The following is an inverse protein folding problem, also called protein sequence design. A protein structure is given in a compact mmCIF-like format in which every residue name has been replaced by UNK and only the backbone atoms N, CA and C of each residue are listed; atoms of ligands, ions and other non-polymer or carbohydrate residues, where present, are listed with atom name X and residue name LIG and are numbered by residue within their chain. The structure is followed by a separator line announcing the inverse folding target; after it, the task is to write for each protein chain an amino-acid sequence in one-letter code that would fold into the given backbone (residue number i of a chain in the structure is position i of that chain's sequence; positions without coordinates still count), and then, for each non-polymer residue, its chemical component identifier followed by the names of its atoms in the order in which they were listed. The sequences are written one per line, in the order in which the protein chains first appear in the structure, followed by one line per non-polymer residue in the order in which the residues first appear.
data_IF_578738601402
#
_entry.id   IF_578738601402
#
_cell.length_a   1.000
_cell.length_b   1.000
_cell.length_c   1.000
_cell.angle_alpha   90.00
_cell.angle_beta   90.00
_cell.angle_gamma   90.00
#
_symmetry.space_group_name_H-M   'P 1'
#
loop_
_entity.id
_entity.type
_entity.pdbx_description
1 polymer ?
#
# COMPACT_ATOMS: atom_id res chain seq x y z
N UNK A 1 -1.65 -22.61 -18.07
CA UNK A 1 -1.96 -22.11 -17.08
C UNK A 1 -2.41 -21.31 -16.84
N UNK A 2 -3.53 -20.99 -15.97
CA UNK A 2 -4.49 -20.48 -15.41
C UNK A 2 -4.20 -18.99 -15.23
N UNK A 3 -4.81 -18.09 -15.14
CA UNK A 3 -4.42 -16.45 -14.86
C UNK A 3 -4.93 -16.41 -13.48
N UNK A 4 -3.95 -15.54 -12.95
CA UNK A 4 -4.37 -15.45 -11.58
C UNK A 4 -4.81 -14.06 -11.42
N UNK A 5 -5.53 -13.75 -10.44
CA UNK A 5 -6.50 -12.81 -10.21
C UNK A 5 -5.93 -11.62 -10.92
N UNK A 6 -4.95 -11.24 -10.11
CA UNK A 6 -3.69 -9.67 -10.52
C UNK A 6 -3.62 -9.47 -11.81
N UNK A 7 -3.48 -10.45 -12.73
CA UNK A 7 -3.52 -10.02 -14.22
C UNK A 7 -4.85 -10.39 -15.11
N UNK A 8 -6.08 -10.19 -14.71
CA UNK A 8 -7.15 -10.28 -15.26
C UNK A 8 -7.82 -8.55 -15.04
N UNK A 9 -6.92 -7.74 -14.32
CA UNK A 9 -7.22 -6.38 -14.34
C UNK A 9 -6.68 -5.55 -15.09
N UNK A 10 -7.25 -5.44 -16.51
CA UNK A 10 -6.67 -4.15 -17.74
C UNK A 10 -5.90 -3.13 -16.72
N UNK A 11 -4.78 -2.86 -16.74
CA UNK A 11 -3.48 -2.50 -16.43
C UNK A 11 -3.29 -0.84 -17.17
N UNK A 12 -4.52 -1.26 -18.14
CA UNK A 12 -4.17 0.57 -19.44
C UNK A 12 -5.20 1.15 -18.30
N UNK A 13 -6.42 0.97 -18.02
CA UNK A 13 -7.57 1.59 -17.25
C UNK A 13 -7.15 1.80 -16.05
N UNK A 14 -6.52 1.06 -15.17
CA UNK A 14 -6.35 1.30 -14.00
C UNK A 14 -5.95 2.52 -13.64
N UNK A 15 -6.84 3.02 -12.63
CA UNK A 15 -6.38 4.81 -12.10
C UNK A 15 -5.78 3.96 -10.40
N UNK A 16 -5.17 5.39 -9.71
CA UNK A 16 -4.65 5.39 -8.57
C UNK A 16 -5.85 4.96 -7.65
N UNK A 17 -5.51 4.57 -6.37
CA UNK A 17 -6.91 4.53 -5.70
C UNK A 17 -6.64 3.26 -4.92
N UNK A 18 -7.57 2.68 -4.40
CA UNK A 18 -7.85 1.37 -3.27
C UNK A 18 -8.98 0.47 -4.10
N UNK A 19 -8.33 -0.57 -4.04
CA UNK A 19 -9.12 -1.74 -4.33
C UNK A 19 -8.88 -3.07 -4.02
N UNK A 20 -9.86 -3.64 -3.69
CA UNK A 20 -10.12 -4.96 -3.33
C UNK A 20 -9.27 -5.81 -4.63
N UNK A 21 -8.58 -6.31 -4.33
CA UNK A 21 -8.01 -7.51 -5.46
C UNK A 21 -8.34 -8.93 -5.20
N UNK A 22 -8.58 -9.16 -3.76
CA UNK A 22 -9.54 -10.86 -3.39
C UNK A 22 -9.37 -10.71 -1.87
N UNK A 23 -10.12 -11.78 -1.94
CA UNK A 23 -10.60 -11.79 -0.64
C UNK A 23 -10.65 -13.76 -0.52
N UNK A 24 -9.94 -13.85 0.63
CA UNK A 24 -9.46 -15.12 0.71
C UNK A 24 -10.34 -16.10 2.11
N UNK A 25 -10.98 -17.25 2.17
CA UNK A 25 -11.82 -17.97 2.80
C UNK A 25 -10.57 -19.02 3.41
N UNK A 26 -10.60 -18.84 4.72
CA UNK A 26 -9.58 -19.44 5.76
C UNK A 26 -10.64 -20.21 6.54
N UNK A 27 -10.89 -21.43 6.84
CA UNK A 27 -11.28 -22.43 8.13
C UNK A 27 -12.95 -21.11 8.63
N UNK A 28 -13.36 -20.99 7.95
CA UNK A 28 -14.65 -19.87 8.14
C UNK A 28 -14.55 -18.38 8.66
N UNK A 29 -12.69 -18.01 8.20
CA UNK A 29 -12.17 -16.93 8.53
C UNK A 29 -12.21 -15.89 6.98
N UNK A 30 -12.00 -14.54 6.78
CA UNK A 30 -11.86 -14.12 5.77
C UNK A 30 -10.55 -13.30 5.62
N UNK A 31 -9.60 -13.04 4.88
CA UNK A 31 -8.74 -12.28 4.56
C UNK A 31 -8.85 -11.26 3.54
N UNK A 32 -8.54 -10.35 3.60
CA UNK A 32 -9.00 -9.47 2.53
C UNK A 32 -7.40 -8.89 1.91
N UNK A 33 -7.06 -9.22 0.78
CA UNK A 33 -5.55 -8.49 -0.15
C UNK A 33 -6.46 -7.00 -1.06
N UNK A 34 -5.76 -5.82 -0.06
CA UNK A 34 -6.05 -4.71 -1.08
C UNK A 34 -4.74 -4.36 -1.42
N UNK A 35 -5.10 -3.59 -2.73
CA UNK A 35 -4.56 -3.11 -4.16
C UNK A 35 -4.38 -1.89 -3.92
N UNK A 36 -3.22 -0.94 -2.76
CA UNK A 36 -3.69 0.55 -2.67
C UNK A 36 -2.55 0.85 -3.89
N UNK A 37 -2.96 1.46 -4.67
CA UNK A 37 -2.29 1.58 -6.58
C UNK A 37 -2.19 3.31 -6.11
N UNK A 38 -0.67 3.72 -6.65
CA UNK A 38 0.02 4.88 -6.46
C UNK A 38 0.20 5.49 -7.38
N UNK A 39 0.54 4.74 -8.41
CA UNK A 39 0.78 5.34 -9.99
C UNK A 39 0.15 4.87 -10.40
N UNK A 40 0.03 5.30 -11.43
CA UNK A 40 -0.68 5.22 -13.20
C UNK A 40 -0.04 3.92 -13.85
N UNK A 41 -0.66 2.72 -13.94
CA UNK A 41 0.59 1.41 -14.57
C UNK A 41 0.98 1.97 -16.01
N UNK A 42 2.00 2.23 -16.58
CA UNK A 42 2.70 2.38 -17.42
C UNK A 42 2.44 3.28 -18.18
N UNK A 43 1.77 4.37 -17.52
CA UNK A 43 1.30 5.84 -17.92
C UNK A 43 2.16 6.79 -17.15
N UNK A 44 3.27 6.30 -15.89
CA UNK A 44 4.04 7.57 -15.39
C UNK A 44 5.19 6.78 -14.39
N UNK A 45 5.96 7.51 -14.38
CA UNK A 45 7.27 6.95 -13.58
C UNK A 45 7.26 6.27 -12.54
N UNK A 46 7.33 4.68 -12.20
CA UNK A 46 7.02 4.14 -11.15
C UNK A 46 8.03 4.29 -9.77
N UNK A 47 7.99 3.95 -8.52
CA UNK A 47 8.58 4.43 -7.17
C UNK A 47 9.74 3.75 -6.94
N UNK A 48 10.75 4.74 -7.14
CA UNK A 48 12.27 4.00 -6.90
C UNK A 48 12.60 3.31 -5.70
N UNK A 49 13.49 2.08 -5.80
CA UNK A 49 13.41 1.00 -4.63
C UNK A 49 14.02 1.46 -3.21
N UNK A 50 14.59 2.84 -3.17
CA UNK A 50 15.09 2.93 -2.05
C UNK A 50 13.93 3.68 -1.20
N UNK A 51 12.94 4.52 -1.74
CA UNK A 51 12.03 5.11 -1.20
C UNK A 51 10.45 4.36 -0.88
N UNK A 52 10.13 3.26 -2.01
CA UNK A 52 9.75 1.88 -1.79
C UNK A 52 9.80 1.25 -0.41
N UNK A 53 11.58 1.05 -0.42
CA UNK A 53 11.81 0.06 1.20
C UNK A 53 11.58 0.73 2.13
N UNK A 54 11.70 2.58 2.07
CA UNK A 54 11.27 3.14 3.27
C UNK A 54 10.28 3.19 3.50
N UNK A 55 9.21 3.40 2.83
CA UNK A 55 7.59 3.57 3.07
C UNK A 55 7.44 1.97 3.45
N UNK A 56 8.04 0.86 2.91
CA UNK A 56 7.77 -0.42 3.56
C UNK A 56 7.87 -0.60 5.03
N UNK A 57 9.06 -0.47 5.57
CA UNK A 57 9.72 0.12 6.67
C UNK A 57 8.55 1.01 7.62
N UNK A 58 8.27 2.41 7.25
CA UNK A 58 7.27 2.71 7.97
C UNK A 58 6.02 2.53 7.72
N UNK A 59 5.29 1.86 7.05
CA UNK A 59 4.30 1.70 6.93
C UNK A 59 3.71 0.18 7.94
N UNK A 60 4.77 -0.93 7.58
CA UNK A 60 4.57 -2.19 8.38
C UNK A 60 4.64 -1.40 9.42
N UNK A 61 4.95 -0.55 10.76
CA UNK A 61 5.54 -0.15 11.80
C UNK A 61 4.29 0.73 12.17
N UNK A 62 3.83 1.60 11.06
CA UNK A 62 2.50 2.64 11.49
C UNK A 62 1.59 1.15 11.80
N UNK A 63 1.04 0.25 11.04
CA UNK A 63 0.09 -0.39 10.84
C UNK A 63 0.36 -1.48 11.89
N UNK A 64 1.27 -1.68 12.56
CA UNK A 64 1.29 -3.36 13.89
C UNK A 64 1.25 -2.33 14.58
N UNK A 65 1.14 -0.96 14.54
CA UNK A 65 1.19 -0.38 16.31
C UNK A 65 -0.15 0.80 16.09
N UNK A 66 -0.79 0.50 14.97
CA UNK A 66 -2.09 1.31 14.59
C UNK A 66 -3.36 0.75 16.20
N UNK A 67 -3.74 1.87 16.79
CA UNK A 67 -4.37 1.44 18.11
C UNK A 67 -6.10 0.30 17.79
N UNK A 68 -5.94 0.82 16.81
CA UNK A 68 -7.91 -0.09 16.17
C UNK A 68 -7.20 -1.39 15.66
N UNK A 69 -6.34 -0.71 14.23
CA UNK A 69 -6.04 -2.38 13.06
C UNK A 69 -5.14 -3.31 13.62
N UNK A 70 -4.19 -2.80 14.47
CA UNK A 70 -2.78 -3.38 14.47
C UNK A 70 -2.86 -5.19 14.62
N UNK A 71 -3.98 -5.92 15.55
CA UNK A 71 -4.62 -7.36 15.47
C UNK A 71 -5.08 -7.80 14.27
N UNK A 72 -5.55 -6.57 13.73
CA UNK A 72 -5.93 -7.21 11.56
C UNK A 72 -4.74 -6.82 10.97
N UNK A 73 -3.64 -6.64 11.11
CA UNK A 73 -3.07 -6.31 10.25
C UNK A 73 -2.15 -7.81 9.88
N UNK A 74 -2.27 -8.34 8.61
CA UNK A 74 -1.49 -9.61 8.12
C UNK A 74 -0.36 -9.32 7.40
N UNK A 75 -0.08 -8.43 6.66
CA UNK A 75 0.73 -7.89 5.28
C UNK A 75 0.53 -6.80 5.01
N UNK A 76 2.00 -5.72 4.98
CA UNK A 76 1.87 -4.57 4.23
C UNK A 76 2.96 -4.48 3.57
N UNK A 77 3.46 -4.64 1.97
CA UNK A 77 4.52 -4.60 1.12
C UNK A 77 4.57 -4.14 -0.01
N UNK A 78 5.53 -3.77 -0.59
CA UNK A 78 5.26 -3.31 -1.79
C UNK A 78 5.65 -4.48 -3.24
N UNK A 79 4.37 -3.66 -4.58
CA UNK A 79 4.16 -4.46 -5.57
C UNK A 79 6.40 -4.64 -6.57
N UNK A 80 5.91 -5.81 -6.96
CA UNK A 80 7.22 -5.62 -7.89
C UNK A 80 7.40 -4.77 -9.26
N UNK A 81 6.31 -4.54 -9.63
CA UNK A 81 5.92 -3.82 -10.66
C UNK A 81 6.17 -1.95 -9.88
N UNK A 82 6.22 -1.88 -8.65
CA UNK A 82 6.91 -0.57 -8.21
C UNK A 82 5.77 0.41 -8.11
N UNK A 83 4.66 -0.02 -8.43
CA UNK A 83 3.49 1.12 -8.70
C UNK A 83 2.36 1.63 -7.50
N UNK A 84 2.52 0.78 -6.41
CA UNK A 84 1.98 0.62 -5.20
C UNK A 84 2.43 -0.48 -3.86
N UNK A 85 1.64 -0.74 -3.43
CA UNK A 85 1.94 -1.63 -2.41
C UNK A 85 0.26 -2.58 -2.31
N UNK A 86 0.56 -4.01 -1.73
CA UNK A 86 -0.48 -4.64 -0.71
C UNK A 86 -0.72 -4.17 0.72
N UNK A 87 -1.54 -4.01 0.85
CA UNK A 87 -2.27 -4.53 2.71
C UNK A 87 -3.47 -6.04 2.55
N UNK A 88 -3.04 -6.48 3.46
CA UNK A 88 -3.81 -7.54 3.93
C UNK A 88 -4.13 -7.55 5.16
N UNK A 89 -5.44 -7.44 5.50
CA UNK A 89 -6.03 -7.64 6.59
C UNK A 89 -6.94 -8.50 6.58
N UNK A 90 -7.19 -8.96 7.96
CA UNK A 90 -8.29 -10.13 8.52
C UNK A 90 -9.37 -9.47 8.54
N UNK A 91 -10.60 -10.13 7.92
CA UNK A 91 -11.98 -9.78 7.42
C UNK A 91 -12.57 -9.86 6.38
N UNK A 92 -13.91 -10.00 6.03
CA UNK A 92 -14.24 -9.54 5.17
C UNK A 92 -14.84 -7.70 4.78
N UNK A 93 -13.67 -7.31 3.73
CA UNK A 93 -13.64 -5.82 3.73
C UNK A 93 -14.05 -5.50 2.20
N UNK A 94 -14.22 -3.92 2.72
CA UNK A 94 -14.55 -3.09 1.21
C UNK A 94 -13.12 -1.92 1.22
N UNK A 95 -13.27 -1.82 0.07
CA UNK A 95 -12.21 -0.62 -0.15
C UNK A 95 -12.33 0.48 1.01
N UNK A 96 -13.75 1.11 0.42
CA UNK A 96 -14.00 2.00 1.60
C UNK A 96 -14.55 1.95 2.88
N UNK A 97 -13.88 0.61 3.43
CA UNK A 97 -13.47 0.19 4.88
C UNK A 97 -12.26 0.69 5.81
N UNK A 98 -11.37 0.92 4.53
CA UNK A 98 -9.59 1.41 4.82
C UNK A 98 -9.70 3.10 4.49
N UNK A 99 -10.50 3.35 4.00
CA UNK A 99 -9.84 4.87 3.01
C UNK A 99 -9.52 5.30 4.41
N UNK A 100 -10.50 5.75 6.13
CA UNK A 100 -9.93 6.54 6.79
C UNK A 100 -8.40 6.06 7.36
N UNK A 101 -8.14 4.79 7.34
CA UNK A 101 -6.68 4.14 7.93
C UNK A 101 -5.86 4.42 6.62
N UNK A 102 -5.93 4.42 5.44
CA UNK A 102 -4.84 4.54 4.17
C UNK A 102 -4.74 6.30 3.96
N UNK A 103 -5.35 7.01 4.71
CA UNK A 103 -5.55 8.50 4.68
C UNK A 103 -4.05 8.44 6.16
N UNK A 104 -4.75 8.50 7.61
CA UNK A 104 -3.29 8.20 8.12
C UNK A 104 -2.12 7.61 8.04
N UNK A 105 -2.02 6.15 7.54
CA UNK A 105 -0.92 5.30 6.84
C UNK A 105 -0.21 6.73 6.10
N UNK A 106 -0.55 7.59 4.85
CA UNK A 106 0.05 8.13 3.89
C UNK A 106 0.29 9.52 4.86
N UNK A 107 -0.37 10.34 5.64
CA UNK A 107 -0.29 11.14 6.37
C UNK A 107 1.19 11.04 7.38
N UNK A 108 1.13 9.88 7.56
CA UNK A 108 2.28 9.20 8.66
C UNK A 108 3.57 9.14 8.65
N UNK A 109 3.50 8.48 6.87
CA UNK A 109 4.81 8.44 6.20
C UNK A 109 4.81 10.18 5.22
N UNK A 110 4.17 11.00 5.09
CA UNK A 110 4.14 11.99 4.05
C UNK A 110 4.97 12.78 5.37
N UNK A 111 4.76 12.73 6.65
CA UNK A 111 5.22 13.84 7.96
C UNK A 111 6.50 13.72 8.84
N UNK A 112 6.75 12.00 8.48
CA UNK A 112 7.56 11.17 9.30
C UNK A 112 9.12 12.16 8.89
N UNK A 113 9.86 12.04 10.73
CA UNK A 113 10.76 12.41 10.96
C UNK A 113 11.80 11.69 11.51
N UNK A 114 13.09 11.29 11.39
CA UNK A 114 14.02 10.66 12.74
C UNK A 114 14.35 9.61 11.78
N UNK A 115 14.99 8.66 12.12
CA UNK A 115 15.41 7.59 12.12
C UNK A 115 14.17 6.43 11.18
N UNK A 116 14.74 5.61 10.29
CA UNK A 116 13.87 4.87 9.71
C UNK A 116 13.36 3.91 10.60
N UNK A 117 12.38 3.15 11.00
CA UNK A 117 12.55 1.35 12.09
C UNK A 117 13.36 0.48 10.80
N UNK A 118 13.76 -0.06 12.03
CA UNK A 118 14.55 -1.06 11.43
C UNK A 118 15.32 -0.98 10.40
N UNK A 119 16.32 0.56 10.09
CA UNK A 119 16.97 0.80 8.98
C UNK A 119 18.48 0.38 9.39
N UNK A 120 18.79 -0.67 10.13
CA UNK A 120 20.19 -1.26 10.90
C UNK A 120 20.62 -2.87 10.25
N UNK A 121 22.14 -2.79 10.19
CA UNK A 121 22.50 -3.67 10.01
C UNK A 121 22.01 -5.37 10.55
N UNK A 122 21.49 -5.25 11.82
CA UNK A 122 20.96 -6.58 12.42
C UNK A 122 19.67 -6.28 12.23
N UNK A 123 18.59 -5.38 11.67
CA UNK A 123 17.10 -5.38 11.82
C UNK A 123 16.79 -5.70 10.15
N UNK A 124 17.40 -5.46 9.00
CA UNK A 124 17.51 -5.25 7.49
C UNK A 124 18.70 -5.88 6.44
N UNK A 125 17.84 -6.71 5.57
CA UNK A 125 19.16 -7.04 5.42
C UNK A 125 19.54 -6.77 3.99
N UNK A 126 19.45 -5.03 3.89
CA UNK A 126 19.68 -4.00 3.19
C UNK A 126 19.51 -2.77 3.51
N UNK A 127 20.00 -2.48 4.44
CA UNK A 127 19.76 -1.12 5.23
C UNK A 127 20.32 0.01 5.15
N UNK A 128 21.09 0.08 4.13
CA UNK A 128 21.31 1.18 3.69
C UNK A 128 20.47 1.95 2.48
N UNK A 129 19.80 0.99 1.84
CA UNK A 129 18.91 1.15 0.61
C UNK A 129 17.76 1.93 0.91
N UNK A 130 17.75 3.21 1.20
CA UNK A 130 16.75 3.91 2.42
C UNK A 130 16.40 5.30 1.45
N UNK A 131 15.52 5.81 1.54
CA UNK A 131 15.01 7.67 1.06
C UNK A 131 14.29 8.21 1.41
N UNK A 132 14.24 8.39 3.06
CA UNK A 132 12.89 9.38 3.37
C UNK A 132 12.83 10.21 2.86
N UNK A 133 13.09 11.53 2.30
CA UNK A 133 12.98 12.53 1.69
C UNK A 133 11.91 12.03 0.62
N UNK A 134 12.24 10.85 -0.17
CA UNK A 134 11.34 10.63 -1.42
C UNK A 134 10.29 10.03 -1.17
N UNK A 135 10.28 8.93 0.15
CA UNK A 135 9.14 8.71 0.26
C UNK A 135 7.97 9.18 1.54
N UNK A 136 8.78 10.09 1.72
CA UNK A 136 7.82 11.54 2.13
C UNK A 136 7.05 12.48 1.46
N UNK A 137 8.15 12.43 -0.04
CA UNK A 137 7.31 12.90 -1.41
C UNK A 137 6.36 12.42 -1.89
N UNK A 138 6.21 10.74 -1.96
CA UNK A 138 5.79 9.87 -2.53
C UNK A 138 4.21 9.57 -1.97
N UNK A 139 4.36 9.92 -0.54
CA UNK A 139 3.35 9.18 0.16
C UNK A 139 2.17 10.74 0.45
N UNK A 140 3.29 12.27 0.41
CA UNK A 140 2.44 13.11 0.15
C UNK A 140 1.43 13.43 -1.05
N UNK A 141 2.59 13.40 -2.15
CA UNK A 141 1.54 13.54 -3.64
C UNK A 141 0.37 12.17 -3.61
N UNK A 142 0.29 11.04 -3.30
CA UNK A 142 -0.56 10.19 -3.29
C UNK A 142 -1.85 10.57 -2.61
N UNK A 143 -1.47 10.85 -0.92
CA UNK A 143 -2.42 11.17 0.04
C UNK A 143 -3.50 12.55 -0.70
N UNK A 144 -2.59 13.46 -1.21
CA UNK A 144 -3.09 15.24 -1.72
C UNK A 144 -4.06 14.73 -2.98
N UNK A 145 -3.07 14.19 -4.01
CA UNK A 145 -3.63 14.04 -5.29
C UNK A 145 -4.87 12.87 -5.48
N UNK A 146 -4.80 11.69 -4.98
CA UNK A 146 -5.86 10.65 -4.60
C UNK A 146 -6.77 10.35 -3.27
N UNK A 147 -6.22 10.22 -2.36
CA UNK A 147 -7.04 9.38 -1.29
C UNK A 147 -7.54 10.92 -0.93
N UNK A 148 -7.65 12.32 -0.93
CA UNK A 148 -8.53 13.27 -1.03
C UNK A 148 -9.37 13.58 -1.81
N UNK A 149 -9.49 12.86 -3.08
CA UNK A 149 -10.32 13.21 -3.78
C UNK A 149 -10.82 11.78 -4.51
N UNK A 150 -10.95 10.99 -3.46
CA UNK A 150 -11.39 9.20 -3.93
C UNK A 150 -13.17 10.01 -4.60
N UNK A 151 -13.23 9.24 -5.62
CA UNK A 151 -14.23 8.45 -6.39
C UNK A 151 -14.30 6.83 -6.51
N UNK A 152 -15.51 6.69 -6.94
CA UNK A 152 -15.79 5.39 -7.20
C UNK A 152 -15.02 4.42 -8.11
N UNK A 153 -14.93 5.17 -9.14
CA UNK A 153 -13.30 4.48 -10.06
C UNK A 153 -12.13 4.85 -9.37
N UNK A 154 -11.70 5.00 -8.15
CA UNK A 154 -10.46 4.88 -7.58
C UNK A 154 -10.84 3.79 -6.46
N UNK A 155 -11.65 3.00 -6.56
CA UNK A 155 -12.63 2.11 -5.16
C UNK A 155 -12.69 0.83 -6.01
N UNK A 156 -13.42 0.73 -6.82
CA UNK A 156 -13.79 -0.88 -8.21
C UNK A 156 -12.62 -0.48 -8.99
N UNK A 157 -12.20 -1.69 -9.39
CA UNK A 157 -11.69 -1.97 -10.63
C UNK A 157 -12.00 -1.69 -11.83
N UNK A 158 -11.49 -1.24 -12.79
CA UNK A 158 -12.16 -0.81 -13.96
C UNK A 158 -12.24 -2.40 -14.93
N UNK A 159 -14.09 -2.49 -15.34
CA UNK A 159 -13.84 -3.94 -15.86
C UNK A 159 -13.81 -4.09 -17.57
#
# INVERSE_FOLDING_TARGET
MERIASFTVDHKKLNRGIYVSRIDEINGNYITTFDVRMKLPNREPVINIAELHTMEHLGATFLRNHPTWRDEVVYFGPMGCRTGFYVILKGKLESKDIIDLMKELYKFMAEFKGEIPGATAIECGNYLDQNLAMANFESKKFLEETLENLTEANLIYPR
#
